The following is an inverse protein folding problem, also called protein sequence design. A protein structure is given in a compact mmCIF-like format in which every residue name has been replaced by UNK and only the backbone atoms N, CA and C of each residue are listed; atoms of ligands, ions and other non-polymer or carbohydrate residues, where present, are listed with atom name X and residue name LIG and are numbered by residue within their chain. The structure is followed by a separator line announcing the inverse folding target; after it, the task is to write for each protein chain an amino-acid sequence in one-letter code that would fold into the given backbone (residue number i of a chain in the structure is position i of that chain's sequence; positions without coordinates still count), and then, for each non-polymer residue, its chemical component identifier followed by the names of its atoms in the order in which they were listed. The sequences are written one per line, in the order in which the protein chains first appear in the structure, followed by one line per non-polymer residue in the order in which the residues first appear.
data_IF_248977119281
#
_entry.id   IF_248977119281
#
_cell.length_a   1.000
_cell.length_b   1.000
_cell.length_c   1.000
_cell.angle_alpha   90.00
_cell.angle_beta   90.00
_cell.angle_gamma   90.00
#
_symmetry.space_group_name_H-M   'P 1'
#
loop_
_entity.id
_entity.type
_entity.pdbx_description
1 polymer ?
#
# COMPACT_ATOMS: atom_id res chain seq x y z
N UNK A 1 10.35 11.37 -16.78
CA UNK A 1 10.28 9.80 -16.31
C UNK A 1 10.68 10.07 -14.57
N UNK A 2 9.82 9.81 -13.99
CA UNK A 2 9.71 9.86 -12.51
C UNK A 2 10.89 9.30 -12.00
N UNK A 3 11.55 9.88 -10.84
CA UNK A 3 12.81 9.36 -10.24
C UNK A 3 12.43 8.13 -9.11
N UNK A 4 13.54 7.34 -9.45
CA UNK A 4 13.40 5.99 -8.42
C UNK A 4 12.87 7.01 -6.64
N UNK A 5 11.76 5.87 -6.14
CA UNK A 5 11.47 6.13 -4.47
C UNK A 5 12.55 5.67 -4.17
N UNK A 6 13.19 6.21 -3.09
CA UNK A 6 14.15 5.16 -2.29
C UNK A 6 13.79 4.52 -1.66
N UNK A 7 13.58 2.85 -0.99
CA UNK A 7 13.49 2.42 -0.38
C UNK A 7 13.82 1.92 0.88
N UNK A 8 13.59 2.17 2.03
CA UNK A 8 14.31 2.00 3.41
C UNK A 8 13.35 1.23 4.45
N UNK A 9 13.88 0.65 5.16
CA UNK A 9 13.24 -0.21 6.66
C UNK A 9 12.47 0.91 7.53
N UNK A 10 11.83 0.93 7.92
CA UNK A 10 11.14 1.41 9.00
C UNK A 10 11.88 2.50 10.12
N UNK A 11 12.81 0.95 10.75
CA UNK A 11 14.32 1.97 12.01
C UNK A 11 14.72 3.07 11.04
N UNK A 12 14.88 2.85 9.50
CA UNK A 12 16.16 3.92 9.28
C UNK A 12 15.45 5.20 8.51
N UNK A 13 14.60 5.30 8.71
CA UNK A 13 12.87 6.27 8.05
C UNK A 13 13.85 7.81 8.74
N UNK A 14 14.04 7.67 10.48
CA UNK A 14 14.47 9.19 11.26
C UNK A 14 15.52 9.37 10.65
N UNK A 15 16.45 8.70 10.33
CA UNK A 15 18.07 8.90 9.82
C UNK A 15 17.47 9.62 8.97
N UNK A 16 16.87 8.39 7.37
CA UNK A 16 16.86 8.95 6.31
C UNK A 16 15.95 10.99 6.09
N UNK A 17 15.01 10.89 6.85
CA UNK A 17 14.44 12.61 6.72
C UNK A 17 15.40 13.63 7.27
N UNK A 18 16.53 12.90 7.33
CA UNK A 18 17.91 14.01 8.11
C UNK A 18 18.29 14.50 7.13
N UNK A 19 18.52 12.94 5.63
CA UNK A 19 19.17 13.70 4.35
C UNK A 19 18.43 14.54 3.35
N UNK A 20 19.14 15.23 2.65
CA UNK A 20 18.41 15.60 1.69
C UNK A 20 18.30 14.83 0.15
N UNK A 21 17.32 14.90 -0.31
CA UNK A 21 16.73 14.06 -1.36
C UNK A 21 17.71 14.21 -2.73
N UNK A 22 18.30 15.52 -2.88
CA UNK A 22 18.82 15.66 -4.14
C UNK A 22 20.24 15.30 -3.76
N UNK A 23 21.18 15.09 -2.76
CA UNK A 23 22.71 15.42 -2.46
C UNK A 23 22.95 14.63 -1.56
N UNK A 24 22.15 13.81 -0.74
CA UNK A 24 22.14 12.79 0.41
C UNK A 24 22.95 13.41 1.58
N UNK A 25 22.94 14.78 1.39
CA UNK A 25 23.86 15.78 2.70
C UNK A 25 22.61 15.59 3.92
N UNK A 26 23.36 16.03 4.94
CA UNK A 26 22.47 16.58 5.79
C UNK A 26 21.88 17.93 5.55
N UNK A 27 20.66 17.71 5.92
CA UNK A 27 19.86 19.10 5.71
C UNK A 27 20.04 20.01 6.91
N UNK A 28 20.52 20.74 6.41
CA UNK A 28 20.53 22.84 7.26
C UNK A 28 19.17 22.75 7.93
N UNK A 29 19.01 23.01 9.54
CA UNK A 29 18.47 23.23 9.79
C UNK A 29 18.06 25.00 9.19
N UNK A 30 17.03 25.31 9.26
CA UNK A 30 16.56 26.60 8.12
C UNK A 30 16.72 27.57 9.56
N UNK A 31 15.88 27.30 10.72
CA UNK A 31 15.76 28.15 11.58
C UNK A 31 16.62 27.72 13.31
N UNK A 32 17.35 27.20 13.23
CA UNK A 32 18.65 27.16 14.39
C UNK A 32 18.06 25.72 14.92
N UNK A 33 17.23 25.05 14.24
CA UNK A 33 16.47 23.77 14.78
C UNK A 33 17.23 22.45 15.15
N UNK A 34 17.71 21.77 15.93
CA UNK A 34 17.73 20.48 16.12
C UNK A 34 17.80 19.57 15.07
N UNK A 35 17.76 18.23 15.06
CA UNK A 35 18.32 17.21 14.15
C UNK A 35 16.02 17.13 13.85
N UNK A 36 15.99 16.34 12.76
CA UNK A 36 14.24 15.97 13.05
C UNK A 36 13.82 15.25 14.07
N UNK A 37 13.44 15.26 14.94
CA UNK A 37 12.87 14.31 15.87
C UNK A 37 11.22 14.00 15.35
N UNK A 38 10.92 13.05 14.44
CA UNK A 38 9.60 12.47 14.08
C UNK A 38 9.10 12.26 15.61
N UNK A 39 9.24 12.17 16.84
CA UNK A 39 8.10 12.04 18.30
C UNK A 39 7.40 13.45 18.03
N UNK A 40 8.39 15.07 18.31
CA UNK A 40 8.35 15.81 18.48
C UNK A 40 7.27 16.55 17.86
N UNK A 41 7.56 16.28 16.31
CA UNK A 41 6.34 16.43 15.17
C UNK A 41 4.89 16.05 15.17
N UNK A 42 3.75 17.11 14.86
CA UNK A 42 2.38 16.94 14.92
C UNK A 42 2.12 15.75 14.36
N UNK A 43 1.57 14.78 14.96
CA UNK A 43 1.18 13.60 14.21
C UNK A 43 -0.51 14.29 13.62
N UNK A 44 -1.00 13.90 12.34
CA UNK A 44 -2.01 14.02 11.85
C UNK A 44 -2.39 12.80 11.16
N UNK A 45 -3.53 12.79 10.72
CA UNK A 45 -4.46 12.19 10.39
C UNK A 45 -5.18 12.40 9.11
N UNK A 46 -5.27 11.77 8.04
CA UNK A 46 -6.06 11.91 6.69
C UNK A 46 -6.28 10.61 6.71
N UNK A 47 -8.10 10.98 6.30
CA UNK A 47 -8.73 9.85 5.22
C UNK A 47 -8.15 9.93 3.53
N UNK A 48 -8.18 8.88 3.42
CA UNK A 48 -7.95 8.38 1.91
C UNK A 48 -8.55 7.10 1.63
N UNK A 49 -9.04 7.20 0.25
CA UNK A 49 -9.99 6.01 -0.45
C UNK A 49 -8.93 5.35 -1.45
N UNK A 50 -8.45 3.94 -1.31
CA UNK A 50 -8.41 3.09 -2.20
C UNK A 50 -9.05 2.41 -2.95
N UNK A 51 -8.95 2.62 -4.04
CA UNK A 51 -10.18 2.19 -5.39
C UNK A 51 -9.58 1.03 -6.08
N UNK A 52 -10.40 0.15 -5.97
CA UNK A 52 -10.47 -0.82 -7.42
C UNK A 52 -11.12 -1.16 -8.00
N UNK A 53 -10.84 -1.38 -9.30
CA UNK A 53 -11.83 -1.54 -10.61
C UNK A 53 -11.90 -2.84 -10.53
N UNK A 54 -13.41 -2.74 -10.49
CA UNK A 54 -13.60 -4.71 -10.38
C UNK A 54 -14.81 -4.46 -11.76
N UNK A 55 -14.61 -5.80 -12.52
CA UNK A 55 -15.20 -6.37 -13.66
C UNK A 55 -16.46 -6.79 -12.74
N UNK A 56 -17.57 -6.67 -13.52
CA UNK A 56 -18.74 -7.23 -13.53
C UNK A 56 -18.57 -8.48 -13.47
N UNK A 57 -19.42 -9.39 -12.30
CA UNK A 57 -19.22 -10.73 -12.71
C UNK A 57 -20.24 -11.21 -14.03
N UNK A 58 -20.17 -12.16 -14.81
CA UNK A 58 -21.30 -12.01 -15.69
C UNK A 58 -21.63 -13.28 -15.20
N UNK A 59 -23.35 -12.95 -14.94
CA UNK A 59 -23.95 -13.66 -14.21
C UNK A 59 -23.90 -14.91 -15.44
N UNK A 60 -23.55 -15.27 -16.56
CA UNK A 60 -23.06 -16.88 -17.01
C UNK A 60 -21.97 -17.27 -16.46
N UNK A 61 -21.23 -17.05 -15.47
CA UNK A 61 -20.50 -18.38 -14.80
C UNK A 61 -21.33 -18.39 -13.82
N UNK A 62 -22.12 -19.15 -13.75
CA UNK A 62 -22.43 -20.43 -12.80
C UNK A 62 -22.54 -21.41 -13.81
N UNK A 63 -21.66 -22.12 -14.18
CA UNK A 63 -21.10 -23.30 -14.45
C UNK A 63 -19.87 -23.74 -14.24
N UNK A 64 -18.97 -24.06 -13.44
CA UNK A 64 -17.38 -24.87 -13.30
C UNK A 64 -16.43 -24.35 -11.93
N UNK A 65 -16.65 -24.90 -11.34
CA UNK A 65 -15.96 -24.96 -10.12
C UNK A 65 -16.10 -26.60 -9.35
N UNK A 66 -16.89 -27.76 -9.63
CA UNK A 66 -16.28 -28.65 -9.65
C UNK A 66 -16.32 -29.76 -10.51
N UNK A 67 -15.35 -30.85 -10.42
CA UNK A 67 -14.61 -30.68 -11.41
C UNK A 67 -15.24 -32.25 -11.68
N UNK A 68 -14.47 -33.41 -12.54
CA UNK A 68 -14.71 -34.71 -13.22
C UNK A 68 -14.95 -34.95 -14.48
N UNK A 69 -14.12 -35.59 -15.17
CA UNK A 69 -14.66 -36.49 -15.96
C UNK A 69 -15.32 -36.23 -17.12
N UNK A 70 -15.26 -36.24 -18.87
CA UNK A 70 -15.91 -37.49 -19.52
C UNK A 70 -15.34 -36.84 -20.68
N UNK A 71 -14.97 -37.36 -21.87
CA UNK A 71 -15.04 -37.16 -23.71
C UNK A 71 -16.28 -37.23 -23.98
N UNK A 72 -15.93 -36.02 -25.13
CA UNK A 72 -16.67 -36.44 -26.85
C UNK A 72 -16.69 -35.87 -27.32
N UNK A 73 -16.03 -35.90 -28.71
CA UNK A 73 -16.32 -35.50 -30.27
C UNK A 73 -17.35 -35.00 -30.47
N UNK A 74 -17.14 -33.92 -31.24
CA UNK A 74 -17.82 -33.69 -32.65
C UNK A 74 -16.93 -32.62 -33.31
N UNK A 75 -16.75 -34.15 -34.77
CA UNK A 75 -16.61 -32.41 -35.70
C UNK A 75 -17.79 -32.45 -36.46
N UNK A 76 -17.90 -31.16 -37.42
CA UNK A 76 -18.54 -30.93 -38.41
C UNK A 76 -18.15 -29.93 -38.71
N UNK A 77 -18.07 -29.84 -40.33
CA UNK A 77 -17.79 -28.36 -41.38
C UNK A 77 -18.88 -27.85 -41.24
N UNK A 78 -19.00 -26.84 -41.77
CA UNK A 78 -19.53 -26.28 -43.25
C UNK A 78 -19.26 -24.61 -43.52
N UNK A 79 -19.01 -24.18 -44.54
CA UNK A 79 -18.66 -22.82 -45.07
C UNK A 79 -19.99 -22.22 -44.63
N UNK A 80 -19.94 -20.88 -44.20
CA UNK A 80 -21.16 -19.22 -44.05
C UNK A 80 -19.85 -18.51 -43.57
N UNK A 81 -19.83 -17.45 -44.46
CA UNK A 81 -19.56 -15.92 -44.06
C UNK A 81 -20.39 -15.48 -43.01
N UNK A 82 -20.34 -15.93 -41.50
CA UNK A 82 -20.44 -15.41 -40.33
C UNK A 82 -19.39 -14.21 -40.57
N UNK A 83 -19.79 -13.00 -40.64
CA UNK A 83 -19.47 -11.74 -40.44
C UNK A 83 -20.29 -11.51 -38.81
N UNK A 84 -19.37 -12.25 -38.20
CA UNK A 84 -19.56 -12.05 -36.49
C UNK A 84 -19.37 -10.44 -36.37
N UNK A 85 -20.58 -9.85 -36.07
CA UNK A 85 -20.21 -8.31 -35.50
C UNK A 85 -19.42 -8.53 -34.63
N UNK A 86 -18.30 -8.02 -34.56
CA UNK A 86 -17.67 -7.70 -33.25
C UNK A 86 -18.52 -6.93 -32.62
N UNK A 87 -18.82 -7.51 -31.49
CA UNK A 87 -19.81 -7.36 -30.27
C UNK A 87 -18.41 -6.90 -29.56
N UNK A 88 -18.00 -5.79 -29.51
CA UNK A 88 -17.57 -4.71 -28.43
C UNK A 88 -18.09 -4.76 -27.33
N UNK A 89 -17.13 -6.23 -26.38
CA UNK A 89 -18.05 -6.44 -25.03
C UNK A 89 -17.63 -5.57 -24.37
N UNK A 90 -18.72 -4.47 -24.38
CA UNK A 90 -18.15 -3.80 -23.38
C UNK A 90 -17.87 -4.45 -21.59
N UNK A 91 -17.04 -4.85 -21.29
CA UNK A 91 -16.92 -4.92 -20.03
C UNK A 91 -17.27 -3.74 -18.92
N UNK A 92 -18.31 -4.28 -18.28
CA UNK A 92 -18.66 -3.35 -17.64
C UNK A 92 -17.81 -3.29 -16.41
N UNK A 93 -17.00 -2.26 -15.99
CA UNK A 93 -16.34 -2.00 -14.88
C UNK A 93 -16.90 -1.15 -13.58
N UNK A 94 -16.72 -1.30 -12.60
CA UNK A 94 -17.27 -0.88 -11.41
C UNK A 94 -16.08 -0.23 -10.24
N UNK A 95 -16.20 1.07 -9.87
CA UNK A 95 -15.16 1.40 -8.72
C UNK A 95 -15.57 0.60 -7.68
N UNK A 96 -14.67 -0.08 -6.93
CA UNK A 96 -15.18 -0.20 -5.31
C UNK A 96 -14.20 0.69 -4.08
N UNK A 97 -14.31 1.59 -3.57
CA UNK A 97 -13.52 2.26 -2.96
C UNK A 97 -13.54 1.93 -1.24
N UNK A 98 -12.96 1.65 -0.81
CA UNK A 98 -12.27 1.58 0.96
C UNK A 98 -11.57 2.38 1.31
N UNK A 99 -11.98 3.12 2.66
CA UNK A 99 -11.52 4.44 3.11
C UNK A 99 -10.39 4.05 4.21
N UNK A 100 -9.39 4.61 3.96
CA UNK A 100 -7.44 4.06 4.44
C UNK A 100 -7.18 5.00 5.46
N UNK A 101 -7.49 5.03 6.95
CA UNK A 101 -6.75 5.85 7.60
C UNK A 101 -5.39 6.17 7.15
N UNK A 102 -4.82 7.24 6.93
CA UNK A 102 -3.19 7.78 6.56
C UNK A 102 -2.32 7.99 7.63
N UNK A 103 -1.21 8.24 8.19
CA UNK A 103 -0.83 8.67 9.14
C UNK A 103 0.39 9.92 8.56
N UNK A 104 0.78 11.15 9.01
CA UNK A 104 1.81 11.38 8.84
C UNK A 104 2.06 12.66 10.01
N UNK A 105 3.54 13.04 9.80
CA UNK A 105 4.29 13.61 10.41
C UNK A 105 4.72 14.78 10.17
N UNK A 106 3.77 16.49 10.62
CA UNK A 106 3.96 17.58 10.00
C UNK A 106 5.46 18.62 11.37
N UNK A 107 6.17 17.97 10.55
CA UNK A 107 7.31 18.93 11.26
C UNK A 107 7.52 20.47 11.07
N UNK A 108 8.29 21.24 11.62
CA UNK A 108 8.80 22.77 11.81
C UNK A 108 9.37 22.97 11.13
N UNK A 109 9.96 22.52 10.08
CA UNK A 109 10.70 22.62 8.82
C UNK A 109 10.00 22.63 7.60
N UNK A 110 8.29 22.33 8.13
CA UNK A 110 7.45 22.42 6.91
C UNK A 110 7.65 20.80 5.87
N UNK A 111 8.40 20.23 6.76
CA UNK A 111 8.77 18.72 6.04
C UNK A 111 7.23 17.71 6.83
N UNK A 112 6.51 17.13 5.55
CA UNK A 112 5.82 15.78 5.54
C UNK A 112 5.74 15.07 5.36
N UNK A 113 5.57 13.69 6.59
CA UNK A 113 6.13 12.23 6.34
C UNK A 113 4.98 11.57 6.73
N UNK A 114 4.81 10.61 5.63
CA UNK A 114 3.46 9.16 6.00
C UNK A 114 4.63 8.65 6.85
N UNK A 115 3.66 8.52 8.01
CA UNK A 115 4.17 7.68 8.76
C UNK A 115 3.64 6.43 9.50
N UNK A 116 2.38 6.00 9.14
CA UNK A 116 1.60 4.84 9.21
C UNK A 116 2.17 3.33 9.25
N UNK A 117 3.15 2.88 8.56
CA UNK A 117 4.08 1.97 9.07
C UNK A 117 5.02 2.41 10.27
N UNK A 118 5.59 3.11 10.35
CA UNK A 118 6.32 3.51 11.42
C UNK A 118 5.68 3.60 12.82
N UNK A 119 4.66 4.13 12.96
CA UNK A 119 4.07 4.46 14.18
C UNK A 119 3.25 3.03 14.96
N UNK A 120 3.04 1.76 13.96
CA UNK A 120 2.97 0.30 14.11
C UNK A 120 3.56 0.02 14.70
N UNK A 121 4.89 0.11 13.95
CA UNK A 121 6.54 -0.47 14.51
C UNK A 121 6.79 -0.29 15.52
N UNK A 122 6.69 1.46 16.00
CA UNK A 122 7.39 1.74 17.09
C UNK A 122 6.12 1.35 18.27
N UNK A 123 4.96 1.21 18.31
CA UNK A 123 4.31 0.75 19.42
C UNK A 123 4.14 -0.82 19.39
N UNK A 124 4.66 -1.20 18.65
CA UNK A 124 4.85 -2.83 18.83
C UNK A 124 6.43 -2.84 19.52
N UNK A 125 7.22 -2.63 19.39
CA UNK A 125 8.58 -2.23 20.15
C UNK A 125 8.35 -1.65 21.57
N UNK A 126 7.61 -1.12 21.66
CA UNK A 126 7.23 -0.07 22.92
C UNK A 126 6.50 -1.24 24.14
N UNK A 127 5.56 -2.27 22.96
CA UNK A 127 4.70 -2.91 24.43
C UNK A 127 5.70 -3.87 24.07
N UNK A 128 6.76 -4.65 23.50
CA UNK A 128 7.97 -5.41 23.86
C UNK A 128 8.94 -4.73 24.94
N UNK A 129 9.48 -3.51 24.61
CA UNK A 129 10.08 -3.21 26.10
C UNK A 129 9.17 -3.50 27.39
N UNK A 130 8.25 -3.18 27.75
CA UNK A 130 7.21 -3.27 28.83
C UNK A 130 6.90 -4.41 29.13
N UNK A 131 6.71 -5.93 28.07
CA UNK A 131 6.61 -6.90 28.78
C UNK A 131 7.81 -8.05 29.15
N UNK A 132 9.38 -7.26 28.97
CA UNK A 132 10.44 -7.65 29.14
C UNK A 132 10.81 -7.68 30.56
N UNK A 133 10.16 -6.30 31.42
CA UNK A 133 10.20 -6.36 32.43
C UNK A 133 9.31 -7.50 33.69
N UNK A 134 9.20 -8.35 33.45
CA UNK A 134 8.82 -9.52 34.07
C UNK A 134 10.13 -10.84 34.43
N UNK A 135 11.71 -10.65 34.75
CA UNK A 135 12.39 -11.92 34.57
C UNK A 135 13.77 -11.41 35.47
N UNK A 136 13.56 -10.99 37.08
CA UNK A 136 14.69 -10.27 37.42
C UNK A 136 14.80 -10.29 38.77
N UNK A 137 14.37 -11.28 39.49
CA UNK A 137 14.89 -11.50 40.77
C UNK A 137 14.47 -13.48 41.53
N UNK A 138 15.89 -13.77 41.28
CA UNK A 138 15.98 -15.15 42.09
C UNK A 138 17.43 -15.26 42.39
N UNK A 139 17.83 -15.08 44.10
CA UNK A 139 19.10 -14.81 44.73
C UNK A 139 19.95 -15.82 44.50
#
# INVERSE_FOLDING_TARGET
MAPPIPTFHLSALESNLQLSPKTGKPLKPKDGGGAIDLSSCALKEMLQYKCDVRRRPDITSTTSSTGADSAAAAKESDGGAEVIARKTRMEEHWVVCAPVRRWYRVCANGVHVETTAWEGWRAEREREAKSGDVGGAAV
#
